data_IF_954120002593
#
_entry.id   IF_954120002593
#
_cell.length_a   1.000
_cell.length_b   1.000
_cell.length_c   1.000
_cell.angle_alpha   90.00
_cell.angle_beta   90.00
_cell.angle_gamma   90.00
#
_symmetry.space_group_name_H-M   'P 1'
#
loop_
_entity.id
_entity.type
_entity.pdbx_description
1 polymer ?
#
# COMPACT_ATOMS: atom_id res chain seq x y z
N UNK A 1 26.63 -24.91 34.41
CA UNK A 1 25.91 -24.95 33.28
C UNK A 1 25.81 -23.52 32.35
N UNK A 2 25.78 -23.39 30.81
CA UNK A 2 25.70 -22.08 30.69
C UNK A 2 24.29 -22.17 30.59
N UNK A 3 23.63 -21.44 31.36
CA UNK A 3 21.93 -21.44 30.31
C UNK A 3 21.57 -20.73 29.24
N UNK A 4 20.79 -21.46 28.73
CA UNK A 4 20.82 -21.29 27.21
C UNK A 4 19.38 -20.39 27.05
N UNK A 5 19.41 -18.56 27.28
CA UNK A 5 18.80 -18.25 27.26
C UNK A 5 18.45 -18.20 25.18
N UNK A 6 16.89 -18.28 25.64
CA UNK A 6 16.13 -18.53 24.56
C UNK A 6 16.48 -17.16 23.71
N UNK A 7 16.22 -17.26 22.77
CA UNK A 7 16.19 -16.15 21.69
C UNK A 7 15.09 -15.32 22.13
N UNK A 8 15.32 -13.79 22.43
CA UNK A 8 13.89 -13.18 23.26
C UNK A 8 12.83 -13.16 22.00
N UNK A 9 11.56 -12.63 21.85
CA UNK A 9 11.16 -12.80 20.77
C UNK A 9 10.88 -11.95 19.92
N UNK A 10 11.27 -11.33 18.67
CA UNK A 10 11.56 -10.21 18.17
C UNK A 10 9.97 -9.24 18.80
N UNK A 11 10.78 -8.02 18.79
CA UNK A 11 9.72 -6.79 19.51
C UNK A 11 8.61 -7.00 18.38
N UNK A 12 7.65 -7.04 19.37
CA UNK A 12 6.28 -6.60 18.62
C UNK A 12 6.20 -5.80 18.10
N UNK A 13 6.66 -5.48 16.75
CA UNK A 13 6.23 -4.67 16.07
C UNK A 13 4.68 -4.61 15.71
N UNK A 14 4.19 -3.07 16.76
CA UNK A 14 2.77 -3.46 16.35
C UNK A 14 2.03 -2.83 15.09
N UNK A 15 1.98 -3.87 14.07
CA UNK A 15 1.64 -2.86 12.58
C UNK A 15 0.12 -2.84 12.76
N UNK A 16 -0.29 -1.16 12.71
CA UNK A 16 -1.27 -0.65 12.95
C UNK A 16 -2.27 -1.21 11.47
N UNK A 17 -2.80 -1.98 11.13
CA UNK A 17 -3.48 -2.35 10.03
C UNK A 17 -5.28 -1.59 10.50
N UNK A 18 -5.48 -1.25 9.46
CA UNK A 18 -6.86 -0.07 9.35
C UNK A 18 -7.68 -0.72 8.25
N UNK A 19 -8.72 -1.63 8.67
CA UNK A 19 -9.67 -1.87 7.50
C UNK A 19 -11.17 -1.10 7.96
N UNK A 20 -10.88 -0.19 6.73
CA UNK A 20 -12.09 0.94 6.63
C UNK A 20 -12.87 0.63 5.76
N UNK A 21 -14.31 0.73 5.72
CA UNK A 21 -15.84 -0.29 5.23
C UNK A 21 -16.01 1.15 4.29
N UNK A 22 -15.99 1.65 3.03
CA UNK A 22 -16.88 2.28 2.12
C UNK A 22 -18.16 2.08 2.25
N UNK A 23 -18.77 2.73 3.29
CA UNK A 23 -20.45 2.55 3.57
C UNK A 23 -21.24 4.04 2.69
N UNK A 24 -22.20 2.62 1.86
CA UNK A 24 -22.87 3.48 0.86
C UNK A 24 -24.05 4.51 1.08
N UNK A 25 -22.79 5.67 0.44
CA UNK A 25 -23.39 7.06 0.30
C UNK A 25 -22.20 7.57 -0.66
N UNK A 26 -22.18 7.78 -2.17
CA UNK A 26 -21.31 9.11 -2.02
C UNK A 26 -19.94 9.46 -1.70
N UNK A 27 -19.17 8.45 -1.43
CA UNK A 27 -17.66 8.28 -1.34
C UNK A 27 -17.02 7.16 -1.75
N UNK A 28 -16.18 7.82 -2.33
CA UNK A 28 -15.03 7.22 -3.31
C UNK A 28 -13.83 6.66 -2.33
N UNK A 29 -13.07 5.83 -2.88
CA UNK A 29 -12.01 5.51 -2.08
C UNK A 29 -11.37 6.73 -1.65
N UNK A 30 -11.16 7.69 -2.00
CA UNK A 30 -10.04 8.39 -1.72
C UNK A 30 -10.85 9.60 -0.54
N UNK A 31 -12.46 9.40 -0.73
CA UNK A 31 -13.21 10.38 0.31
C UNK A 31 -12.65 9.59 1.75
N UNK A 32 -13.03 8.35 1.73
CA UNK A 32 -12.72 7.61 2.35
C UNK A 32 -11.62 7.87 3.54
N UNK A 33 -10.30 7.23 2.91
CA UNK A 33 -9.35 7.84 3.57
C UNK A 33 -9.08 9.27 3.73
N UNK A 34 -9.71 10.56 3.39
CA UNK A 34 -9.43 11.81 3.64
C UNK A 34 -10.31 12.07 4.93
N UNK A 35 -11.40 11.42 4.99
CA UNK A 35 -12.41 11.21 6.32
C UNK A 35 -11.41 10.78 7.76
N UNK A 36 -10.17 10.26 7.56
CA UNK A 36 -9.97 9.91 8.43
C UNK A 36 -8.64 10.75 8.69
N UNK A 37 -7.89 12.13 7.87
CA UNK A 37 -7.19 12.56 8.21
C UNK A 37 -7.10 13.91 8.63
N UNK A 38 -9.07 14.15 8.78
CA UNK A 38 -9.38 15.05 9.20
C UNK A 38 -9.89 14.46 10.83
N UNK A 39 -10.06 13.15 10.83
CA UNK A 39 -10.35 13.23 12.80
C UNK A 39 -8.62 12.79 13.13
N UNK A 40 -8.53 14.05 13.63
CA UNK A 40 -7.27 13.91 14.39
C UNK A 40 -7.23 12.33 15.07
N UNK A 41 -5.95 11.36 14.87
CA UNK A 41 -6.38 10.51 15.13
C UNK A 41 -6.41 10.58 16.77
N UNK A 42 -7.31 10.04 17.02
CA UNK A 42 -7.49 9.69 18.50
C UNK A 42 -7.54 8.19 18.59
N UNK A 43 -6.01 8.16 19.22
CA UNK A 43 -6.12 5.91 19.96
C UNK A 43 -6.88 6.66 20.92
N UNK A 44 -7.96 6.43 20.58
CA UNK A 44 -9.57 6.24 21.60
C UNK A 44 -10.41 4.90 21.01
N UNK A 45 -9.61 3.52 22.00
CA UNK A 45 -11.27 2.45 21.74
C UNK A 45 -11.96 2.86 22.07
N UNK A 46 -12.73 2.44 21.02
CA UNK A 46 -14.42 2.84 20.64
C UNK A 46 -14.45 3.86 19.82
N UNK A 47 -14.42 3.53 18.37
CA UNK A 47 -16.17 3.35 17.89
C UNK A 47 -15.10 3.12 16.13
N UNK A 48 -15.46 1.53 15.88
CA UNK A 48 -14.87 1.12 14.47
C UNK A 48 -13.90 1.39 13.64
N UNK A 49 -12.60 1.34 14.35
CA UNK A 49 -11.22 0.75 13.86
C UNK A 49 -11.12 -0.68 14.36
N UNK A 50 -11.11 -1.83 13.50
CA UNK A 50 -10.85 -2.93 13.70
C UNK A 50 -9.56 -2.85 13.54
N UNK A 51 -8.66 -3.54 14.61
CA UNK A 51 -7.39 -3.84 14.48
C UNK A 51 -7.41 -5.49 14.27
N UNK A 52 -7.26 -5.96 13.00
CA UNK A 52 -7.54 -7.79 12.49
C UNK A 52 -5.83 -7.65 12.17
N UNK A 53 -5.61 -9.14 12.83
CA UNK A 53 -4.19 -9.67 12.36
C UNK A 53 -4.38 -9.65 11.25
N UNK A 54 -3.41 -8.51 10.87
CA UNK A 54 -2.97 -8.60 9.56
C UNK A 54 -3.02 -9.90 8.76
N UNK A 55 -3.60 -10.10 7.83
CA UNK A 55 -3.59 -11.28 6.93
C UNK A 55 -2.20 -11.64 6.73
N UNK A 56 -1.62 -13.12 6.69
CA UNK A 56 -0.14 -13.49 5.71
C UNK A 56 -0.45 -13.45 4.43
N UNK A 57 -0.24 -12.03 3.71
CA UNK A 57 -0.49 -11.88 2.52
C UNK A 57 1.16 -11.50 2.43
N UNK A 58 1.54 -12.03 0.86
CA UNK A 58 3.24 -11.75 0.47
C UNK A 58 3.12 -10.37 -0.40
N UNK A 59 3.94 -9.45 0.22
CA UNK A 59 3.91 -7.83 -0.47
C UNK A 59 4.45 -8.34 -1.32
N UNK A 60 5.00 -8.92 -2.38
CA UNK A 60 5.75 -9.41 -3.55
C UNK A 60 4.22 -9.94 -4.32
N UNK A 61 3.42 -10.36 -4.21
CA UNK A 61 2.16 -10.62 -4.54
C UNK A 61 1.05 -9.07 -4.84
N UNK A 62 1.57 -8.25 -4.17
CA UNK A 62 0.08 -6.33 -3.96
C UNK A 62 0.28 -6.51 -5.60
N UNK A 63 -0.78 -6.25 -6.25
CA UNK A 63 -0.75 -5.60 -7.36
C UNK A 63 -0.67 -4.16 -7.57
N UNK A 64 0.52 -3.66 -8.51
CA UNK A 64 0.54 -2.07 -8.10
C UNK A 64 -0.08 -1.05 -9.18
N UNK A 65 -0.31 -0.15 -9.21
CA UNK A 65 -0.48 1.01 -10.03
C UNK A 65 0.10 1.54 -10.99
N UNK A 66 1.33 1.73 -10.66
CA UNK A 66 2.53 2.38 -11.50
C UNK A 66 3.79 1.33 -12.05
N UNK A 67 4.09 1.57 -13.42
CA UNK A 67 5.47 0.71 -13.44
C UNK A 67 6.56 1.26 -12.90
N UNK A 68 7.93 1.05 -13.52
CA UNK A 68 9.04 1.70 -12.70
C UNK A 68 9.39 3.26 -13.29
N UNK A 69 9.04 3.16 -14.24
CA UNK A 69 9.09 4.67 -14.88
C UNK A 69 8.29 5.59 -14.16
N UNK A 70 7.19 5.29 -13.28
CA UNK A 70 5.99 6.14 -12.44
C UNK A 70 6.81 6.31 -11.08
N UNK A 71 8.63 5.27 -10.75
CA UNK A 71 9.09 5.56 -9.58
C UNK A 71 10.22 6.11 -9.61
N UNK A 72 10.08 7.47 -9.18
CA UNK A 72 11.27 8.13 -9.82
C UNK A 72 12.19 8.80 -8.14
N UNK A 73 11.63 9.00 -7.42
CA UNK A 73 12.59 9.47 -6.19
C UNK A 73 13.23 8.02 -5.22
N UNK A 74 14.42 8.08 -5.92
CA UNK A 74 15.11 6.34 -5.45
C UNK A 74 15.92 6.74 -3.61
N UNK A 75 15.82 8.02 -4.06
CA UNK A 75 16.58 8.79 -2.92
C UNK A 75 15.64 8.56 -1.56
N UNK A 76 14.32 9.24 -1.67
CA UNK A 76 13.00 9.03 -0.59
C UNK A 76 13.12 7.47 -0.23
N UNK A 77 13.20 6.57 -1.19
CA UNK A 77 12.80 5.03 -0.95
C UNK A 77 14.55 4.37 0.26
N UNK A 78 15.15 4.94 -0.35
CA UNK A 78 16.50 4.91 0.72
C UNK A 78 16.67 5.78 2.00
N UNK A 79 16.37 6.78 2.42
CA UNK A 79 15.56 7.60 3.37
C UNK A 79 14.79 6.47 4.45
N UNK A 80 13.66 6.54 3.82
CA UNK A 80 12.69 4.95 4.39
C UNK A 80 13.28 4.37 4.71
N UNK A 81 14.06 3.91 3.91
CA UNK A 81 15.16 2.00 4.28
C UNK A 81 15.79 2.89 5.96
N UNK A 82 16.79 3.48 5.62
CA UNK A 82 17.29 3.97 6.81
C UNK A 82 16.66 4.14 8.11
N UNK A 83 15.12 4.87 7.98
CA UNK A 83 14.36 4.98 8.98
C UNK A 83 13.55 3.72 9.30
N UNK A 84 13.24 2.65 8.59
CA UNK A 84 13.17 1.22 8.77
C UNK A 84 13.95 0.59 9.40
N UNK A 85 15.29 0.82 9.31
CA UNK A 85 16.51 -0.25 10.07
C UNK A 85 16.40 0.42 11.56
N UNK A 86 16.20 1.97 11.46
CA UNK A 86 16.50 2.53 13.02
C UNK A 86 15.32 1.78 13.91
N UNK A 87 14.44 1.05 13.39
CA UNK A 87 13.49 0.59 13.85
C UNK A 87 11.93 1.64 13.69
N UNK A 88 11.80 2.40 12.73
CA UNK A 88 10.93 3.47 12.67
C UNK A 88 9.77 2.84 11.89
N UNK A 89 8.50 2.93 11.57
CA UNK A 89 7.50 2.72 10.53
C UNK A 89 7.13 4.14 9.74
N UNK A 90 6.79 3.90 8.67
CA UNK A 90 6.61 4.99 7.69
C UNK A 90 5.07 5.49 7.59
N UNK A 91 4.69 6.11 8.26
CA UNK A 91 3.71 6.98 8.29
C UNK A 91 3.31 8.46 7.47
N UNK A 92 2.19 8.56 7.08
CA UNK A 92 1.76 10.04 6.70
C UNK A 92 2.66 11.27 7.67
N UNK A 93 2.20 12.52 7.48
CA UNK A 93 2.10 13.63 8.38
C UNK A 93 1.38 14.01 9.24
N UNK A 94 -0.19 13.30 8.70
CA UNK A 94 -1.42 12.93 9.89
C UNK A 94 -1.24 11.94 10.39
N UNK A 95 -0.22 11.11 10.49
CA UNK A 95 0.01 10.08 11.59
C UNK A 95 -0.91 8.29 10.61
N UNK A 96 -1.20 8.51 9.52
CA UNK A 96 -2.03 7.67 9.12
C UNK A 96 -1.04 6.98 8.23
N UNK A 97 -0.74 5.37 8.53
CA UNK A 97 0.40 4.48 7.68
C UNK A 97 0.57 4.63 5.97
N UNK A 98 1.81 4.95 5.31
CA UNK A 98 1.89 5.80 4.30
C UNK A 98 1.53 4.79 3.35
N UNK A 99 1.10 3.33 3.27
CA UNK A 99 1.05 2.13 2.20
C UNK A 99 -0.72 2.44 2.71
N UNK A 100 -0.83 2.32 1.44
CA UNK A 100 -2.69 1.77 1.34
C UNK A 100 -3.03 1.23 0.06
N UNK A 101 -3.77 0.37 0.72
CA UNK A 101 -4.22 -1.25 0.08
C UNK A 101 -5.50 -0.77 0.09
N UNK A 102 -6.08 -1.60 -1.43
CA UNK A 102 -7.65 -2.28 -1.46
C UNK A 102 -8.38 -3.77 -1.88
N UNK A 103 -8.84 -3.65 -1.20
CA UNK A 103 -8.98 -5.33 -0.98
C UNK A 103 -10.08 -5.26 -2.57
N UNK A 104 -9.20 -6.23 -3.65
CA UNK A 104 -9.86 -6.67 -4.81
C UNK A 104 -10.79 -7.77 -4.75
N UNK A 105 -10.09 -8.86 -3.62
CA UNK A 105 -10.98 -9.89 -3.52
C UNK A 105 -10.44 -10.85 -2.83
N UNK A 106 -10.88 -11.81 -2.29
CA UNK A 106 -10.16 -12.83 -0.94
C UNK A 106 -8.64 -12.98 -1.20
N UNK A 107 -8.18 -12.83 -2.60
CA UNK A 107 -6.76 -13.25 -2.18
C UNK A 107 -6.23 -12.50 -3.07
N UNK A 108 -6.34 -10.75 -3.37
CA UNK A 108 -5.50 -9.81 -4.11
C UNK A 108 -5.71 -8.68 -3.50
N UNK A 109 -5.10 -8.30 -3.49
CA UNK A 109 -4.73 -6.68 -2.77
C UNK A 109 -4.23 -5.53 -4.00
N UNK A 110 -4.45 -4.64 -4.19
CA UNK A 110 -3.90 -3.14 -4.39
C UNK A 110 -3.32 -2.29 -4.17
N UNK A 111 -2.40 -1.83 -4.21
CA UNK A 111 -1.75 -0.84 -3.49
C UNK A 111 -1.83 0.56 -4.38
N UNK A 112 -2.65 1.06 -4.03
CA UNK A 112 -3.16 2.67 -4.82
C UNK A 112 -2.02 4.20 -3.99
N UNK A 113 -1.51 3.55 -2.70
CA UNK A 113 -0.55 4.46 -2.54
C UNK A 113 0.38 3.90 -1.73
N UNK A 114 1.35 4.42 -1.74
CA UNK A 114 2.83 4.38 -1.02
C UNK A 114 3.48 3.50 -1.33
N UNK A 115 3.82 3.48 -2.29
CA UNK A 115 4.83 2.62 -3.10
C UNK A 115 6.10 2.73 -2.97
N UNK A 116 6.78 3.98 -2.93
CA UNK A 116 8.03 4.11 -2.46
C UNK A 116 8.32 3.62 -0.64
N UNK A 117 7.51 3.42 0.24
CA UNK A 117 7.77 3.08 1.64
C UNK A 117 7.51 1.29 1.59
N UNK A 118 6.45 0.73 0.21
CA UNK A 118 6.38 -0.76 0.28
C UNK A 118 7.39 -0.73 -0.20
N UNK A 119 8.09 -0.40 -1.22
CA UNK A 119 9.55 -1.06 -1.76
C UNK A 119 10.30 -0.94 -0.71
N UNK A 120 10.56 -0.08 0.24
CA UNK A 120 11.73 0.37 0.99
C UNK A 120 11.80 -0.75 2.35
N UNK A 121 10.27 -1.15 2.44
CA UNK A 121 10.09 -2.27 3.59
C UNK A 121 10.31 -3.80 2.71
N UNK A 122 10.49 -4.03 1.83
CA UNK A 122 10.59 -4.96 0.90
C UNK A 122 12.27 -5.10 0.73
N UNK A 123 12.80 -3.81 0.62
CA UNK A 123 14.15 -3.72 0.55
C UNK A 123 14.79 -4.03 1.83
N UNK A 124 14.39 -3.63 3.38
CA UNK A 124 14.87 -3.92 4.85
C UNK A 124 14.27 -6.06 4.59
N UNK A 125 13.58 -6.35 3.61
CA UNK A 125 13.94 -7.84 4.30
C UNK A 125 12.51 -8.35 4.68
N UNK A 126 11.35 -7.01 4.55
CA UNK A 126 10.09 -7.11 4.89
C UNK A 126 9.11 -8.42 3.78
N UNK A 127 8.18 -9.63 4.39
CA UNK A 127 8.22 -10.35 3.01
C UNK A 127 6.08 -10.34 3.10
N UNK A 128 5.75 -9.83 4.25
CA UNK A 128 4.28 -9.76 4.31
C UNK A 128 3.46 -8.76 4.91
N UNK A 129 2.21 -8.61 4.12
CA UNK A 129 1.73 -7.20 4.77
C UNK A 129 1.34 -7.26 6.45
N UNK A 130 1.25 -8.13 6.84
CA UNK A 130 1.84 -8.14 8.89
C UNK A 130 2.66 -7.75 9.10
N UNK A 131 3.88 -7.68 8.41
CA UNK A 131 4.90 -6.84 8.88
C UNK A 131 5.30 -5.41 8.60
N UNK A 132 4.12 -4.63 7.78
CA UNK A 132 4.47 -3.30 7.64
C UNK A 132 3.23 -2.64 8.15
N UNK A 133 3.21 -1.34 8.52
CA UNK A 133 2.03 -0.51 8.41
C UNK A 133 1.49 -0.07 7.39
N UNK A 134 0.13 -0.65 7.20
CA UNK A 134 -1.08 -0.26 6.11
C UNK A 134 -2.15 -0.11 6.70
N UNK A 135 -3.10 1.08 5.79
CA UNK A 135 -4.40 0.76 5.46
C UNK A 135 -5.22 -0.27 4.52
N UNK A 136 -6.26 -0.88 4.82
CA UNK A 136 -6.79 -1.50 3.72
C UNK A 136 -8.25 -0.67 4.12
N UNK A 137 -8.45 -0.26 2.33
CA UNK A 137 -9.86 0.47 2.34
C UNK A 137 -10.81 -1.18 1.76
N UNK A 138 -12.17 -1.40 1.82
CA UNK A 138 -12.74 -2.66 1.63
C UNK A 138 -14.45 -2.31 1.88
N UNK A 139 -15.07 -2.86 0.64
CA UNK A 139 -16.49 -2.42 0.86
C UNK A 139 -17.02 -3.19 2.07
N UNK A 140 -17.96 -2.78 2.66
CA UNK A 140 -18.15 -3.21 3.91
C UNK A 140 -19.09 -4.32 3.57
N UNK A 141 -20.30 -4.40 3.01
CA UNK A 141 -21.34 -5.82 2.54
C UNK A 141 -20.54 -6.57 1.81
N UNK A 142 -19.33 -6.48 0.88
CA UNK A 142 -18.34 -7.75 0.02
C UNK A 142 -17.61 -7.77 0.39
N UNK A 143 -16.56 -6.78 1.49
CA UNK A 143 -15.33 -7.19 1.26
C UNK A 143 -14.11 -7.00 0.28
N UNK A 144 -14.60 -6.38 -0.57
CA UNK A 144 -13.64 -6.01 -1.76
C UNK A 144 -14.75 -4.62 -2.56
N UNK A 145 -13.39 -3.82 -2.81
CA UNK A 145 -13.84 -2.87 -3.75
C UNK A 145 -14.20 -3.19 -5.21
N UNK A 146 -15.28 -3.13 -6.33
CA UNK A 146 -15.53 -2.85 -7.02
C UNK A 146 -14.52 -2.62 -8.46
N UNK A 147 -14.34 -2.77 -10.16
CA UNK A 147 -13.39 -2.58 -10.67
C UNK A 147 -13.91 -0.76 -10.87
N UNK A 148 -14.91 -0.72 -11.05
CA UNK A 148 -15.63 1.13 -11.05
C UNK A 148 -15.19 1.68 -10.17
N UNK A 149 -14.84 1.14 -8.44
CA UNK A 149 -14.07 1.45 -7.20
C UNK A 149 -13.24 1.57 -7.99
N UNK A 150 -12.74 0.99 -8.51
CA UNK A 150 -10.57 1.32 -8.48
C UNK A 150 -10.40 2.44 -9.91
N UNK A 151 -11.24 2.13 -10.77
CA UNK A 151 -11.21 3.30 -11.81
C UNK A 151 -10.96 4.55 -11.28
N UNK A 152 -11.32 4.88 -10.10
CA UNK A 152 -10.89 6.61 -9.74
C UNK A 152 -9.31 6.74 -9.75
N UNK A 153 -8.75 5.82 -9.57
CA UNK A 153 -7.55 5.49 -9.47
C UNK A 153 -6.20 6.23 -10.82
N UNK A 154 -7.28 6.37 -11.25
CA UNK A 154 -6.85 6.45 -13.05
C UNK A 154 -7.55 8.11 -13.87
N UNK A 155 -8.28 8.47 -12.65
CA UNK A 155 -8.41 9.73 -12.18
C UNK A 155 -8.99 9.98 -13.91
N UNK A 156 -8.41 11.37 -14.82
CA UNK A 156 -9.25 11.65 -16.19
C UNK A 156 -9.22 10.39 -17.05
N UNK A 157 -8.65 9.26 -16.65
CA UNK A 157 -8.76 8.10 -17.48
C UNK A 157 -9.57 6.86 -17.28
N UNK A 158 -10.30 7.42 -15.92
CA UNK A 158 -11.45 6.04 -15.89
C UNK A 158 -12.12 5.81 -16.74
N UNK A 159 -13.05 6.85 -17.37
CA UNK A 159 -13.80 6.35 -18.24
C UNK A 159 -13.22 5.35 -19.73
N UNK A 160 -11.79 5.22 -19.62
CA UNK A 160 -11.18 4.45 -20.56
C UNK A 160 -10.73 2.86 -20.40
N UNK A 161 -10.91 2.55 -18.97
CA UNK A 161 -11.05 1.83 -18.11
C UNK A 161 -12.03 0.49 -17.09
N UNK A 162 -12.59 1.58 -17.38
CA UNK A 162 -14.14 1.58 -16.23
C UNK A 162 -14.84 -0.04 -17.29
N UNK A 163 -14.87 -0.28 -18.24
CA UNK A 163 -15.71 -0.82 -19.70
C UNK A 163 -14.33 -2.20 -19.95
N UNK A 164 -12.92 -1.72 -19.51
CA UNK A 164 -11.94 -2.81 -19.84
C UNK A 164 -11.18 -3.53 -18.88
N UNK A 165 -10.39 -4.36 -18.83
CA UNK A 165 -9.49 -4.86 -18.31
C UNK A 165 -8.52 -3.92 -17.93
N UNK A 166 -8.89 -3.01 -16.66
CA UNK A 166 -7.99 -2.46 -15.88
C UNK A 166 -6.65 -3.11 -15.15
N UNK A 167 -6.63 -4.28 -15.21
CA UNK A 167 -5.57 -4.58 -14.87
C UNK A 167 -4.23 -5.17 -15.82
N UNK A 168 -4.90 -4.74 -17.06
CA UNK A 168 -3.70 -4.56 -17.92
C UNK A 168 -3.19 -3.12 -18.18
N UNK A 169 -3.19 -2.47 -17.46
CA UNK A 169 -3.24 -0.65 -17.24
C UNK A 169 -2.52 -0.56 -15.95
N UNK A 170 -1.42 0.71 -15.78
CA UNK A 170 -1.15 1.54 -14.75
C UNK A 170 -0.87 2.80 -15.44
N UNK A 171 -0.66 3.73 -14.39
CA UNK A 171 -0.83 5.12 -14.07
C UNK A 171 0.13 5.61 -13.89
N UNK A 172 0.74 6.65 -14.74
CA UNK A 172 2.00 7.42 -14.60
C UNK A 172 2.08 8.92 -14.42
N UNK A 173 1.41 9.11 -13.29
CA UNK A 173 1.15 10.69 -13.27
C UNK A 173 2.20 11.49 -13.59
N UNK A 174 3.09 11.14 -13.46
CA UNK A 174 4.64 12.34 -13.98
C UNK A 174 4.98 12.45 -15.74
N UNK A 175 4.16 11.57 -16.57
CA UNK A 175 3.73 11.75 -17.88
C UNK A 175 3.07 12.94 -17.97
N UNK A 176 3.14 13.37 -19.59
CA UNK A 176 2.09 14.11 -19.83
C UNK A 176 0.79 13.73 -19.52
N UNK A 177 -0.12 14.49 -19.61
CA UNK A 177 -1.68 14.28 -19.56
C UNK A 177 -1.99 12.56 -20.54
N UNK A 178 -1.76 12.86 -21.93
CA UNK A 178 -2.22 11.78 -23.07
C UNK A 178 -1.24 10.89 -22.56
N UNK A 179 -0.17 10.66 -22.25
CA UNK A 179 0.92 9.73 -22.11
C UNK A 179 0.56 9.23 -20.56
N UNK A 180 0.14 9.34 -19.72
CA UNK A 180 -0.51 9.38 -18.15
C UNK A 180 -0.52 7.50 -17.93
N UNK A 181 -2.00 7.15 -18.82
CA UNK A 181 -2.33 5.65 -19.00
C UNK A 181 -1.47 5.12 -19.60
N UNK A 182 -0.87 4.03 -19.62
CA UNK A 182 0.39 2.83 -19.68
C UNK A 182 0.03 1.76 -19.97
N UNK A 183 0.19 0.64 -20.44
CA UNK A 183 0.26 -0.57 -20.47
C UNK A 183 1.12 -1.25 -19.27
N UNK A 184 0.04 -2.21 -18.39
CA UNK A 184 1.59 -3.22 -17.44
C UNK A 184 1.94 -3.70 -18.22
N UNK A 185 3.60 -3.10 -17.49
CA UNK A 185 4.72 -4.11 -17.39
C UNK A 185 4.68 -4.94 -16.09
N UNK A 186 5.46 -4.30 -14.95
CA UNK A 186 5.34 -4.87 -13.95
C UNK A 186 4.33 -5.44 -13.08
N UNK A 187 3.78 -6.79 -12.70
CA UNK A 187 2.35 -6.81 -12.65
C UNK A 187 1.94 -7.06 -11.15
N UNK A 188 2.95 -6.83 -10.49
CA UNK A 188 2.64 -7.01 -8.98
C UNK A 188 3.88 -6.63 -8.53
N UNK A 189 4.22 -5.95 -7.01
CA UNK A 189 4.96 -5.33 -6.31
C UNK A 189 6.68 -6.23 -5.79
N UNK A 190 6.22 -7.53 -6.50
CA UNK A 190 7.65 -8.53 -6.35
C UNK A 190 8.45 -7.87 -7.68
N UNK A 191 7.47 -7.82 -9.29
CA UNK A 191 8.15 -7.58 -10.23
C UNK A 191 8.88 -6.39 -10.34
N UNK A 192 8.11 -4.98 -9.86
CA UNK A 192 8.29 -3.87 -9.54
C UNK A 192 9.62 -3.14 -8.91
N UNK A 193 9.63 -4.65 -7.57
CA UNK A 193 10.98 -4.38 -6.67
C UNK A 193 12.23 -4.98 -7.53
N UNK A 194 11.63 -5.91 -8.32
CA UNK A 194 13.20 -6.44 -9.09
C UNK A 194 13.72 -5.85 -9.94
N UNK A 195 13.00 -4.95 -10.70
CA UNK A 195 13.20 -3.81 -11.75
C UNK A 195 13.98 -2.65 -11.16
N UNK A 196 13.93 -2.47 -9.68
CA UNK A 196 14.34 -1.13 -9.07
C UNK A 196 15.32 -1.74 -8.05
N UNK A 197 15.49 -3.39 -7.44
CA UNK A 197 16.39 -2.95 -6.55
C UNK A 197 17.56 -2.58 -6.49
N UNK A 198 18.28 -3.16 -7.67
CA UNK A 198 19.54 -2.47 -7.91
C UNK A 198 19.84 -1.17 -8.35
N UNK A 199 18.98 -0.58 -8.48
CA UNK A 199 19.02 0.85 -8.77
C UNK A 199 19.09 1.63 -7.06
N UNK A 200 18.10 1.18 -5.94
CA UNK A 200 17.72 1.38 -5.06
C UNK A 200 19.67 1.10 -4.25
N UNK A 201 19.98 0.03 -3.93
CA UNK A 201 21.09 -0.52 -3.57
C UNK A 201 22.71 0.37 -4.29
N UNK A 202 22.30 0.55 -5.15
CA UNK A 202 23.45 1.43 -6.01
C UNK A 202 23.44 2.74 -5.77
N UNK A 203 24.38 3.70 -4.81
CA UNK A 203 24.73 4.80 -4.97
C UNK A 203 25.08 5.66 -3.13
#
# INVERSE_FOLDING_TARGET
SPQNTLPSDPPAVSVFTYIIPITNSCSTIYDTVDSLKNKKFLITKGKNIQYHVAEHFPLQNVLNIHNDSGIKDLFQIRSMVTKIQSGEDIFSPEGLPNIKLVRVNKNQWLLFDGHHSMLAYMQVGKKYLHEVAHLTVENEDTGSVSSNEISVFFGSHANKIRNREWRSYVINWQAPRNKQLCPRIQKNMGELYDALSSKIVSY
#
